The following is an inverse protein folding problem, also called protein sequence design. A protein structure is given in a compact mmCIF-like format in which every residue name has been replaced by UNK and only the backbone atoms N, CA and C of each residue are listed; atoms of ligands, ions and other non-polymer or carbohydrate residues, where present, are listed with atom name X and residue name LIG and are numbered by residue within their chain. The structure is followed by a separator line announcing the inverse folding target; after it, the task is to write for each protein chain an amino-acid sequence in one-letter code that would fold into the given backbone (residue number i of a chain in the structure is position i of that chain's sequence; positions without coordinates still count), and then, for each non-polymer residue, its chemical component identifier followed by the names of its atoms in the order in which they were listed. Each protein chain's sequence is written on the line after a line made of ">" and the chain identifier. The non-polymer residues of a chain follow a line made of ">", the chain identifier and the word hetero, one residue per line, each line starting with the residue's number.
data_IF_413039212682
#
_entry.id   IF_413039212682
#
_cell.length_a   1.000
_cell.length_b   1.000
_cell.length_c   1.000
_cell.angle_alpha   90.00
_cell.angle_beta   90.00
_cell.angle_gamma   90.00
#
_symmetry.space_group_name_H-M   'P 1'
#
loop_
_entity.id
_entity.type
_entity.pdbx_description
1 polymer ?
#
# COMPACT_ATOMS: atom_id res chain seq x y z
N UNK A 1 30.71 -13.86 32.18
CA UNK A 1 30.06 -12.91 30.97
C UNK A 1 31.07 -12.60 29.87
N UNK A 2 31.59 -13.14 28.61
CA UNK A 2 32.83 -13.13 27.95
C UNK A 2 32.87 -11.46 27.69
N UNK A 3 34.27 -11.08 27.69
CA UNK A 3 34.68 -9.58 26.84
C UNK A 3 33.96 -8.81 25.88
N UNK A 4 33.82 -9.98 25.02
CA UNK A 4 33.11 -9.92 23.78
C UNK A 4 31.73 -9.94 23.76
N UNK A 5 30.96 -10.08 24.70
CA UNK A 5 29.68 -10.26 25.01
C UNK A 5 29.05 -8.63 25.41
N UNK A 6 29.92 -7.54 26.15
CA UNK A 6 29.64 -6.79 26.51
C UNK A 6 30.37 -5.43 25.28
N UNK A 7 30.91 -6.20 24.32
CA UNK A 7 31.32 -5.59 22.74
C UNK A 7 30.13 -5.27 22.00
N UNK A 8 29.24 -6.58 21.62
CA UNK A 8 28.20 -6.44 20.96
C UNK A 8 27.37 -5.97 21.70
N UNK A 9 27.02 -6.04 22.79
CA UNK A 9 25.30 -4.81 23.54
C UNK A 9 26.34 -3.35 23.57
N UNK A 10 27.18 -2.88 23.09
CA UNK A 10 27.28 -1.69 23.02
C UNK A 10 26.43 -0.56 22.12
N UNK A 11 25.45 -0.01 22.30
CA UNK A 11 24.23 0.79 21.68
C UNK A 11 25.08 1.16 20.28
N UNK A 12 26.09 1.51 20.43
CA UNK A 12 27.40 2.38 18.65
C UNK A 12 27.64 1.09 18.06
N UNK A 13 28.07 0.02 18.99
CA UNK A 13 27.91 -1.21 18.00
C UNK A 13 26.94 -1.62 16.68
N UNK A 14 25.80 -1.66 18.07
CA UNK A 14 24.68 -1.93 17.80
C UNK A 14 23.83 -1.50 16.32
N UNK A 15 24.11 0.15 16.26
CA UNK A 15 23.46 1.17 15.49
C UNK A 15 24.30 0.91 14.30
N UNK A 16 25.78 0.52 14.56
CA UNK A 16 26.89 0.46 13.39
C UNK A 16 26.68 -0.51 12.22
N UNK A 17 26.29 -1.89 12.91
CA UNK A 17 26.24 -3.57 12.42
C UNK A 17 24.98 -3.46 12.04
N UNK A 18 23.89 -2.77 12.45
CA UNK A 18 21.97 -2.88 11.73
C UNK A 18 21.90 -1.99 11.33
N UNK A 19 21.57 -1.81 9.90
CA UNK A 19 21.22 -0.91 8.85
C UNK A 19 19.64 -0.59 9.50
N UNK A 20 19.14 -0.63 10.49
CA UNK A 20 17.94 -0.32 10.49
C UNK A 20 18.21 1.14 11.50
N UNK A 21 19.26 1.03 11.87
CA UNK A 21 19.22 1.83 12.71
C UNK A 21 20.74 3.27 11.98
N UNK A 22 20.50 3.01 10.76
CA UNK A 22 21.33 3.74 10.06
C UNK A 22 20.65 5.21 9.33
N UNK A 23 21.17 6.64 9.19
CA UNK A 23 20.62 7.81 8.55
C UNK A 23 19.93 6.89 7.09
N UNK A 24 18.93 7.30 6.61
CA UNK A 24 18.27 6.81 5.51
C UNK A 24 19.06 7.04 4.10
N UNK A 25 20.12 8.60 4.39
CA UNK A 25 20.82 8.67 3.51
C UNK A 25 21.79 8.02 2.95
N UNK A 26 22.23 6.88 4.12
CA UNK A 26 23.68 6.22 3.96
C UNK A 26 22.99 4.86 3.19
N UNK A 27 21.82 4.74 3.16
CA UNK A 27 21.13 3.85 2.51
C UNK A 27 20.42 3.89 1.13
N UNK A 28 20.73 5.31 1.04
CA UNK A 28 19.94 5.95 -0.54
C UNK A 28 20.92 5.96 -1.42
N UNK A 29 21.86 6.55 -0.99
CA UNK A 29 22.91 7.09 -1.54
C UNK A 29 24.10 6.38 -2.28
N UNK A 30 24.24 4.70 -1.74
CA UNK A 30 24.74 4.09 -3.03
C UNK A 30 23.88 3.73 -3.95
N UNK A 31 22.47 3.84 -3.76
CA UNK A 31 21.52 3.32 -5.06
C UNK A 31 22.02 4.53 -6.37
N UNK A 32 22.46 5.89 -5.97
CA UNK A 32 22.03 6.90 -7.04
C UNK A 32 23.47 6.38 -8.25
N UNK A 33 24.57 5.70 -7.84
CA UNK A 33 25.36 5.49 -9.20
C UNK A 33 24.25 4.90 -10.13
N UNK A 34 23.74 3.51 -9.81
CA UNK A 34 23.41 2.87 -10.16
C UNK A 34 22.51 3.25 -11.20
N UNK A 35 21.64 4.19 -10.91
CA UNK A 35 20.65 4.44 -11.01
C UNK A 35 20.81 5.39 -12.19
N UNK A 36 21.98 6.34 -11.94
CA UNK A 36 22.22 7.12 -13.73
C UNK A 36 23.01 6.26 -14.65
N UNK A 37 23.36 5.00 -14.09
CA UNK A 37 24.20 3.98 -14.80
C UNK A 37 22.56 3.59 -15.86
N UNK A 38 21.64 3.24 -15.22
CA UNK A 38 20.44 3.08 -15.78
C UNK A 38 19.76 3.84 -16.75
N UNK A 39 19.83 5.17 -16.50
CA UNK A 39 19.37 6.18 -17.20
C UNK A 39 20.11 6.44 -18.37
N UNK A 40 21.57 6.33 -18.21
CA UNK A 40 22.62 6.69 -19.05
C UNK A 40 22.24 4.94 -20.19
N UNK A 41 22.10 3.87 -19.90
CA UNK A 41 22.38 2.59 -20.69
C UNK A 41 20.75 2.39 -21.19
N UNK A 42 19.90 2.99 -20.44
CA UNK A 42 18.27 2.93 -21.09
C UNK A 42 18.10 4.06 -21.97
N UNK A 43 19.03 5.44 -21.95
CA UNK A 43 18.79 6.77 -22.75
C UNK A 43 17.37 7.48 -22.01
N UNK A 44 16.88 6.96 -21.20
CA UNK A 44 15.13 7.50 -20.20
C UNK A 44 15.26 7.88 -18.53
N UNK A 45 15.41 9.47 -18.60
CA UNK A 45 15.44 9.19 -17.25
C UNK A 45 14.63 8.60 -16.40
N UNK A 46 13.47 8.26 -17.04
CA UNK A 46 12.06 7.83 -16.30
C UNK A 46 11.91 6.19 -16.54
N UNK A 47 13.20 5.65 -16.53
CA UNK A 47 13.33 4.17 -17.28
C UNK A 47 12.19 3.22 -16.29
N UNK A 48 12.09 3.96 -15.38
CA UNK A 48 11.53 2.63 -13.89
C UNK A 48 10.11 2.79 -14.19
N UNK A 49 9.66 3.66 -15.20
CA UNK A 49 8.34 4.25 -15.39
C UNK A 49 7.79 2.57 -16.09
N UNK A 50 8.74 2.31 -16.74
CA UNK A 50 8.74 0.81 -17.73
C UNK A 50 8.64 -0.62 -16.79
N UNK A 51 8.55 -0.72 -15.31
CA UNK A 51 9.06 -1.94 -14.50
C UNK A 51 7.40 -2.59 -14.50
N UNK A 52 6.39 -1.76 -14.52
CA UNK A 52 4.85 -2.24 -14.85
C UNK A 52 4.12 -1.38 -16.21
N UNK A 53 4.28 -1.59 -16.91
CA UNK A 53 3.41 -1.06 -18.30
C UNK A 53 1.71 -1.26 -18.38
N UNK A 54 1.48 -1.96 -17.15
CA UNK A 54 -0.37 -2.32 -17.05
C UNK A 54 -0.59 -1.66 -16.49
N UNK A 55 0.66 -0.49 -15.82
CA UNK A 55 -0.09 0.38 -14.57
C UNK A 55 0.68 2.06 -14.58
N UNK A 56 -0.27 2.50 -15.07
CA UNK A 56 0.26 4.26 -14.61
C UNK A 56 1.69 4.74 -14.05
N UNK A 57 2.53 5.24 -14.94
CA UNK A 57 3.72 5.53 -14.32
C UNK A 57 5.00 3.98 -13.66
N UNK A 58 3.95 3.01 -13.99
CA UNK A 58 4.87 1.90 -12.67
C UNK A 58 4.29 1.89 -11.70
N UNK A 59 3.47 2.47 -10.96
CA UNK A 59 2.87 2.72 -9.93
C UNK A 59 3.92 3.42 -9.24
N UNK A 60 4.44 4.20 -9.32
CA UNK A 60 5.04 5.16 -9.13
C UNK A 60 4.62 6.33 -8.16
N UNK A 61 3.34 6.88 -8.70
CA UNK A 61 2.49 7.41 -8.00
C UNK A 61 1.65 8.50 -9.23
N UNK A 62 0.04 9.25 -8.74
CA UNK A 62 -0.88 8.99 -9.55
C UNK A 62 -1.78 8.18 -10.38
N UNK A 63 -1.46 6.89 -10.13
CA UNK A 63 -2.17 6.04 -11.20
C UNK A 63 -3.29 6.08 -10.29
N UNK A 64 -4.74 5.97 -11.09
CA UNK A 64 -6.14 5.02 -10.27
C UNK A 64 -5.91 4.37 -9.47
N UNK A 65 -6.16 3.52 -8.27
CA UNK A 65 -6.32 2.60 -7.71
C UNK A 65 -7.46 1.49 -8.05
N UNK A 66 -8.60 2.40 -8.64
CA UNK A 66 -9.66 1.82 -8.88
C UNK A 66 -8.94 1.25 -10.24
N UNK A 67 -8.81 2.28 -11.25
CA UNK A 67 -8.16 1.04 -12.46
C UNK A 67 -7.31 -0.05 -12.17
N UNK A 68 -6.06 0.20 -11.25
CA UNK A 68 -5.12 -1.06 -10.82
C UNK A 68 -6.08 -2.03 -10.41
N UNK A 69 -7.08 -2.24 -9.55
CA UNK A 69 -7.92 -3.09 -8.99
C UNK A 69 -8.77 -3.47 -9.89
N UNK A 70 -9.29 -2.94 -11.23
CA UNK A 70 -10.19 -3.47 -12.13
C UNK A 70 -9.27 -4.43 -12.88
N UNK A 71 -8.04 -4.55 -13.17
CA UNK A 71 -7.51 -5.34 -13.92
C UNK A 71 -7.16 -6.83 -13.11
N UNK A 72 -7.33 -6.66 -11.84
CA UNK A 72 -7.39 -8.41 -11.20
C UNK A 72 -9.02 -8.81 -11.32
N UNK A 73 -8.78 -10.34 -12.18
CA UNK A 73 -10.35 -10.39 -11.99
C UNK A 73 -10.99 -10.71 -11.29
N UNK A 74 -12.15 -10.58 -11.28
CA UNK A 74 -13.62 -10.13 -10.37
C UNK A 74 -13.27 -10.69 -9.07
N UNK A 75 -13.04 -12.05 -9.48
CA UNK A 75 -13.41 -13.37 -7.85
C UNK A 75 -12.20 -13.12 -7.17
N UNK A 76 -11.34 -12.15 -7.31
CA UNK A 76 -10.06 -12.37 -6.21
C UNK A 76 -9.43 -10.70 -6.29
N UNK A 77 -10.73 -9.78 -6.26
CA UNK A 77 -10.62 -8.32 -5.61
C UNK A 77 -11.98 -8.09 -4.60
N UNK A 78 -11.63 -6.97 -4.05
CA UNK A 78 -12.65 -6.80 -3.62
C UNK A 78 -13.98 -6.12 -4.07
N UNK A 79 -15.44 -6.04 -4.02
CA UNK A 79 -15.94 -5.19 -4.67
C UNK A 79 -16.43 -3.58 -4.55
N UNK A 80 -16.21 -3.23 -5.65
CA UNK A 80 -15.83 -1.59 -5.73
C UNK A 80 -16.65 -0.44 -6.35
N UNK A 81 -17.13 0.54 -5.95
CA UNK A 81 -17.98 1.52 -6.20
C UNK A 81 -16.97 2.90 -6.74
N UNK A 82 -16.73 3.21 -7.72
CA UNK A 82 -15.85 4.89 -7.80
C UNK A 82 -17.47 5.93 -7.70
N UNK A 83 -17.02 6.69 -6.48
CA UNK A 83 -17.52 8.47 -6.21
C UNK A 83 -17.13 9.07 -6.62
N UNK A 84 -17.65 9.81 -7.54
CA UNK A 84 -17.09 11.62 -7.94
C UNK A 84 -17.32 12.31 -7.27
N UNK A 85 -16.97 13.49 -6.72
CA UNK A 85 -17.98 14.88 -6.70
C UNK A 85 -18.85 15.53 -7.46
N UNK A 86 -19.81 15.28 -7.17
CA UNK A 86 -21.17 16.18 -7.66
C UNK A 86 -22.08 14.53 -8.43
N UNK A 87 -21.18 14.00 -8.09
CA UNK A 87 -22.61 12.64 -7.83
C UNK A 87 -24.00 12.68 -7.47
N UNK A 88 -25.30 11.93 -7.69
CA UNK A 88 -26.38 12.56 -6.31
C UNK A 88 -25.77 11.40 -5.74
N UNK A 89 -26.06 11.80 -4.44
CA UNK A 89 -26.06 11.25 -2.82
C UNK A 89 -26.97 10.25 -2.73
N UNK A 90 -28.40 10.85 -3.64
CA UNK A 90 -30.04 9.87 -3.47
C UNK A 90 -29.85 8.67 -4.14
N UNK A 91 -28.87 8.59 -5.45
CA UNK A 91 -28.63 7.43 -5.98
C UNK A 91 -27.69 6.00 -5.77
N UNK A 92 -26.90 6.97 -4.68
CA UNK A 92 -25.35 6.49 -3.86
C UNK A 92 -26.22 4.73 -3.61
N UNK A 93 -26.81 4.52 -2.85
CA UNK A 93 -27.43 3.27 -1.95
C UNK A 93 -28.11 2.15 -3.04
N UNK A 94 -28.63 2.81 -4.18
CA UNK A 94 -28.93 1.86 -5.19
C UNK A 94 -27.99 1.19 -6.16
N UNK A 95 -27.09 1.73 -6.24
CA UNK A 95 -25.44 2.07 -6.32
C UNK A 95 -24.82 0.73 -5.58
N UNK A 96 -24.79 1.41 -4.36
CA UNK A 96 -23.97 0.10 -3.63
C UNK A 96 -24.66 -1.35 -3.50
N UNK A 97 -26.24 -1.74 -3.90
CA UNK A 97 -27.17 -2.61 -3.51
C UNK A 97 -26.54 -3.17 -4.80
N UNK A 98 -26.72 -2.82 -6.44
CA UNK A 98 -26.05 -3.19 -7.73
C UNK A 98 -24.92 -3.96 -7.62
N UNK A 99 -23.49 -3.28 -6.65
CA UNK A 99 -22.26 -3.59 -6.72
C UNK A 99 -22.19 -4.21 -5.40
N UNK A 100 -24.00 -4.65 -5.02
CA UNK A 100 -23.56 -5.45 -3.47
C UNK A 100 -22.83 -5.12 -2.29
N UNK A 101 -22.50 -4.21 -2.28
CA UNK A 101 -21.81 -3.62 -1.06
C UNK A 101 -22.41 -3.31 -0.04
N UNK A 102 -21.90 -3.95 0.77
CA UNK A 102 -22.74 -3.25 2.38
C UNK A 102 -22.21 -2.95 3.52
N UNK A 103 -22.20 -2.02 4.40
CA UNK A 103 -22.26 -1.38 5.42
C UNK A 103 -21.60 -2.55 6.73
N UNK A 104 -20.40 -2.33 7.48
CA UNK A 104 -19.27 -1.18 7.18
C UNK A 104 -18.84 -1.72 5.65
N UNK A 105 -18.73 -0.15 5.23
CA UNK A 105 -17.77 0.03 4.00
C UNK A 105 -16.58 0.76 4.32
N UNK A 106 -15.18 0.60 3.01
CA UNK A 106 -13.92 1.62 3.69
C UNK A 106 -14.37 2.46 2.37
N UNK A 107 -14.42 3.34 2.59
CA UNK A 107 -14.12 5.03 1.73
C UNK A 107 -12.97 5.19 1.91
N UNK A 108 -12.06 5.52 0.66
CA UNK A 108 -10.78 5.73 0.57
C UNK A 108 -10.00 6.47 -0.61
N UNK A 109 -9.68 7.61 -0.80
CA UNK A 109 -9.42 8.06 -2.56
C UNK A 109 -9.11 7.39 -2.99
N UNK A 110 -9.33 7.73 -4.79
CA UNK A 110 -8.84 6.88 -5.94
C UNK A 110 -7.38 7.29 -5.98
N UNK A 111 -7.04 8.67 -5.95
CA UNK A 111 -6.22 9.27 -5.59
C UNK A 111 -5.06 9.27 -4.64
N UNK A 112 -4.26 8.75 -4.15
CA UNK A 112 -3.70 9.27 -2.47
C UNK A 112 -2.78 8.49 -2.22
N UNK A 113 -2.30 8.70 -0.61
CA UNK A 113 -0.99 8.39 0.13
C UNK A 113 -1.16 8.09 1.27
N UNK A 114 -0.45 6.61 1.49
CA UNK A 114 -0.35 6.46 3.06
C UNK A 114 -1.49 6.83 4.42
N UNK A 115 -2.44 6.02 3.05
CA UNK A 115 -4.02 6.14 4.61
C UNK A 115 -4.63 7.11 4.24
N UNK A 116 -4.47 8.11 3.92
CA UNK A 116 -4.99 9.58 3.95
C UNK A 116 -6.18 9.30 3.54
N UNK A 117 -6.97 9.36 4.35
CA UNK A 117 -8.23 9.66 4.17
C UNK A 117 -9.39 8.13 3.82
N UNK A 118 -8.67 8.01 4.06
CA UNK A 118 -9.00 5.95 4.14
C UNK A 118 -9.76 5.91 5.72
N UNK A 119 -11.12 5.95 5.65
CA UNK A 119 -12.43 5.67 6.42
C UNK A 119 -12.90 4.33 6.33
N UNK A 120 -13.37 3.70 7.42
CA UNK A 120 -14.40 2.91 7.93
C UNK A 120 -15.35 3.17 7.76
N UNK A 121 -16.46 3.38 7.06
CA UNK A 121 -17.93 3.99 7.14
C UNK A 121 -19.07 3.09 7.73
N UNK A 122 -19.29 3.52 9.06
CA UNK A 122 -20.93 2.38 9.56
C UNK A 122 -22.01 2.40 8.41
N UNK A 123 -22.22 3.78 8.34
CA UNK A 123 -24.04 3.71 7.06
C UNK A 123 -23.82 4.90 6.58
N UNK A 124 -25.16 5.17 5.92
CA UNK A 124 -25.34 5.91 4.71
C UNK A 124 -24.71 7.18 5.37
N UNK A 125 -25.24 7.67 6.48
CA UNK A 125 -25.36 8.73 6.71
C UNK A 125 -23.79 9.84 7.06
N UNK A 126 -23.28 8.24 7.64
CA UNK A 126 -21.87 8.96 7.63
C UNK A 126 -21.50 8.83 6.56
N UNK A 127 -21.66 8.08 5.26
CA UNK A 127 -21.07 8.00 4.43
C UNK A 127 -21.48 9.37 3.57
N UNK A 128 -22.67 10.04 3.25
CA UNK A 128 -22.85 11.06 3.17
C UNK A 128 -22.46 12.20 3.48
N UNK A 129 -22.13 12.48 4.79
CA UNK A 129 -21.20 13.73 5.26
C UNK A 129 -19.55 13.51 4.95
N UNK A 130 -19.02 12.58 5.18
CA UNK A 130 -17.80 12.25 4.26
C UNK A 130 -17.49 12.56 3.45
N UNK A 131 -18.07 12.29 2.16
CA UNK A 131 -18.52 12.57 0.74
C UNK A 131 -18.72 13.88 0.32
N UNK A 132 -19.21 14.59 1.33
CA UNK A 132 -19.81 16.04 0.77
C UNK A 132 -18.02 16.90 1.83
N UNK A 133 -17.20 16.10 2.73
CA UNK A 133 -16.83 16.97 3.59
C UNK A 133 -15.37 16.83 2.46
N UNK A 134 -15.19 16.15 1.79
CA UNK A 134 -14.07 15.95 0.82
C UNK A 134 -14.50 15.61 -0.44
N UNK A 135 -14.48 16.87 -1.56
CA UNK A 135 -14.80 16.63 -2.95
C UNK A 135 -13.32 16.13 -3.44
N UNK A 136 -13.40 14.62 -3.82
CA UNK A 136 -12.16 13.97 -4.43
C UNK A 136 -13.17 12.59 -4.90
N UNK A 137 -12.02 12.48 -6.22
CA UNK A 137 -12.88 10.78 -6.08
C UNK A 137 -12.31 9.61 -5.06
N UNK A 138 -13.33 9.05 -4.69
CA UNK A 138 -13.23 7.97 -3.54
C UNK A 138 -13.90 6.59 -4.33
N UNK A 139 -13.21 5.82 -3.71
CA UNK A 139 -13.45 4.27 -3.83
C UNK A 139 -14.18 3.73 -2.83
N UNK A 140 -15.51 3.06 -2.96
CA UNK A 140 -16.30 2.55 -1.49
C UNK A 140 -15.97 1.51 -2.24
N UNK A 141 -15.57 0.59 -1.07
CA UNK A 141 -15.10 -0.53 -1.34
C UNK A 141 -15.39 -1.50 -0.24
N UNK A 142 -16.79 -2.86 -0.09
CA UNK A 142 -16.76 -4.13 0.66
C UNK A 142 -15.43 -4.16 1.85
N UNK A 143 -15.86 -4.30 3.26
CA UNK A 143 -15.03 -4.52 3.86
C UNK A 143 -14.25 -5.46 4.25
N UNK A 144 -13.61 -6.31 4.18
CA UNK A 144 -13.06 -7.44 4.19
C UNK A 144 -13.02 -7.74 5.59
N UNK A 145 -13.33 -8.47 6.16
CA UNK A 145 -13.14 -9.48 7.45
C UNK A 145 -12.17 -10.15 7.44
N UNK A 146 -11.64 -10.82 6.62
CA UNK A 146 -10.67 -11.90 6.99
C UNK A 146 -9.17 -11.63 8.19
N UNK A 147 -8.57 -12.83 8.27
CA UNK A 147 -8.18 -12.49 9.92
C UNK A 147 -6.86 -12.03 9.11
N UNK A 148 -6.49 -12.55 8.26
CA UNK A 148 -4.76 -12.35 7.51
C UNK A 148 -4.47 -11.25 6.33
N UNK A 149 -4.33 -10.36 6.64
CA UNK A 149 -3.86 -9.42 6.11
C UNK A 149 -2.36 -9.60 5.17
N UNK A 150 -1.61 -9.91 4.05
CA UNK A 150 0.00 -10.22 3.50
C UNK A 150 0.01 -9.04 2.44
N UNK A 151 1.79 -8.88 2.81
CA UNK A 151 2.14 -8.46 1.37
C UNK A 151 2.81 -9.05 0.42
N UNK A 152 2.62 -9.25 -1.00
CA UNK A 152 3.47 -10.48 -1.40
C UNK A 152 4.25 -9.92 -1.83
N UNK A 153 5.76 -9.74 -2.62
CA UNK A 153 6.33 -9.09 -3.32
C UNK A 153 6.92 -10.35 -5.05
N UNK A 154 5.92 -9.89 -5.55
CA UNK A 154 6.12 -10.57 -7.37
C UNK A 154 6.78 -9.95 -8.76
N UNK A 155 7.26 -10.59 -8.87
CA UNK A 155 7.96 -10.33 -10.39
C UNK A 155 7.78 -11.38 -11.19
N UNK A 156 7.65 -10.90 -12.90
CA UNK A 156 7.93 -11.42 -13.54
C UNK A 156 8.98 -10.75 -15.01
N UNK A 157 9.27 -11.63 -15.25
CA UNK A 157 10.36 -10.76 -16.82
C UNK A 157 9.87 -10.78 -18.17
N UNK A 158 9.87 -9.99 -18.63
CA UNK A 158 9.22 -10.09 -20.04
C UNK A 158 9.45 -11.03 -20.79
N UNK A 159 8.71 -11.98 -21.44
CA UNK A 159 8.36 -13.33 -21.91
C UNK A 159 8.86 -14.16 -21.03
N UNK A 160 8.52 -14.13 -19.85
CA UNK A 160 8.56 -15.31 -19.34
C UNK A 160 7.10 -15.75 -18.65
N UNK A 161 6.54 -16.96 -18.67
CA UNK A 161 4.96 -17.48 -18.57
C UNK A 161 4.84 -17.26 -17.15
N UNK A 162 5.72 -17.27 -16.23
CA UNK A 162 5.62 -17.54 -14.59
C UNK A 162 6.60 -16.71 -14.38
N UNK A 163 5.90 -16.13 -13.39
CA UNK A 163 7.07 -14.86 -12.14
C UNK A 163 7.03 -15.69 -11.18
N UNK A 164 7.86 -14.93 -9.87
CA UNK A 164 8.47 -15.20 -8.64
C UNK A 164 8.38 -14.75 -7.71
N UNK A 165 7.76 -15.49 -6.44
CA UNK A 165 7.37 -14.85 -5.55
C UNK A 165 8.44 -14.77 -4.21
N UNK A 166 9.20 -13.54 -4.02
CA UNK A 166 10.34 -13.19 -3.39
C UNK A 166 10.31 -13.21 -1.86
N UNK A 167 9.51 -12.54 -1.44
CA UNK A 167 8.44 -12.17 -0.32
C UNK A 167 7.42 -12.07 0.46
N UNK A 168 7.00 -12.70 1.28
CA UNK A 168 5.79 -12.55 1.94
C UNK A 168 5.89 -11.94 3.36
N UNK A 169 5.08 -10.89 3.54
CA UNK A 169 5.38 -9.62 4.92
C UNK A 169 4.07 -10.08 5.22
N UNK A 170 3.60 -10.60 6.35
CA UNK A 170 2.62 -10.30 7.41
C UNK A 170 2.40 -8.89 8.16
N UNK A 171 1.10 -8.46 8.15
CA UNK A 171 0.69 -7.16 9.41
C UNK A 171 -0.25 -7.61 10.47
N UNK A 172 0.63 -7.46 11.48
CA UNK A 172 0.08 -7.52 12.89
C UNK A 172 -0.03 -6.49 13.48
N UNK A 173 -0.96 -6.39 14.19
CA UNK A 173 -0.54 -5.17 15.00
C UNK A 173 0.22 -5.32 16.34
N UNK A 174 1.04 -4.19 16.89
CA UNK A 174 1.76 -4.30 17.83
C UNK A 174 0.86 -5.13 19.01
N UNK A 175 1.84 -6.06 19.49
CA UNK A 175 1.39 -6.58 21.08
C UNK A 175 2.43 -6.72 22.00
N UNK A 176 2.56 -6.47 23.48
CA UNK A 176 3.16 -7.02 23.90
C UNK A 176 2.05 -8.27 25.26
N UNK A 177 3.44 -9.05 25.86
CA UNK A 177 2.83 -10.34 26.85
C UNK A 177 3.33 -9.32 27.83
N UNK A 178 2.56 -9.11 29.13
CA UNK A 178 2.98 -8.86 29.93
C UNK A 178 3.52 -9.97 31.33
N UNK A 179 4.88 -9.46 31.19
CA UNK A 179 5.51 -10.43 32.00
C UNK A 179 5.00 -10.32 33.81
N UNK A 180 4.44 -9.43 33.96
CA UNK A 180 3.80 -9.07 35.58
C UNK A 180 4.91 -8.52 36.30
N UNK A 181 5.76 -7.96 35.98
CA UNK A 181 7.03 -7.24 36.81
C UNK A 181 7.59 -6.14 35.73
N UNK A 182 7.24 -5.66 34.76
CA UNK A 182 7.95 -4.59 33.39
C UNK A 182 6.98 -3.85 33.11
N UNK A 183 6.96 -2.58 33.19
CA UNK A 183 5.83 -1.87 32.58
C UNK A 183 6.96 -0.96 31.35
#
# INVERSE_FOLDING_TARGET
>A
MKWWDRVKKRPSFIRLLNWEYWPSKAFYYPVIPQILWQMLRSGHMCFFTAANPGIYTGGMGLESKFDTVQKIPERFRPRSLLWRPGESLVSLPLRLQAEGIAFPLIAKPDLGFRGLLVKKVADEGELADYLLRFPVDFILQEYIRLPLEVGVLYYRMPGEERGQVTSITTKEFLCVSGDGRST
#
